data_IF_526042022650
#
_entry.id   IF_526042022650
#
_cell.length_a   1.000
_cell.length_b   1.000
_cell.length_c   1.000
_cell.angle_alpha   90.00
_cell.angle_beta   90.00
_cell.angle_gamma   90.00
#
_symmetry.space_group_name_H-M   'P 1'
#
loop_
_entity.id
_entity.type
_entity.pdbx_description
1 polymer ?
#
# COMPACT_ATOMS: atom_id res chain seq x y z
N UNK A 1 -4.41 10.41 16.63
CA UNK A 1 -3.26 9.66 16.68
C UNK A 1 -2.91 10.00 18.45
N UNK A 2 -3.60 9.39 19.55
CA UNK A 2 -2.92 9.81 20.45
C UNK A 2 -1.74 8.65 20.77
N UNK A 3 -0.04 9.02 20.64
CA UNK A 3 0.93 8.45 20.84
C UNK A 3 1.03 8.24 22.50
N UNK A 4 1.17 6.93 22.38
CA UNK A 4 0.98 5.93 23.13
C UNK A 4 2.63 5.86 23.70
N UNK A 5 3.31 6.87 23.65
CA UNK A 5 4.82 6.56 24.25
C UNK A 5 4.69 5.71 25.07
N UNK A 6 5.88 4.73 24.82
CA UNK A 6 5.83 3.44 26.12
C UNK A 6 6.03 4.09 27.37
N UNK A 7 6.98 5.25 27.01
CA UNK A 7 7.08 5.99 28.60
C UNK A 7 6.08 7.02 28.85
N UNK A 8 4.70 6.18 28.62
CA UNK A 8 3.92 7.69 29.40
C UNK A 8 3.64 7.88 30.98
N UNK A 9 3.01 8.90 31.14
CA UNK A 9 3.18 9.57 32.30
C UNK A 9 2.38 8.54 33.62
N UNK A 10 1.89 7.09 33.11
CA UNK A 10 1.33 6.31 33.97
C UNK A 10 2.62 5.22 34.81
N UNK A 11 3.34 5.09 33.55
CA UNK A 11 4.67 4.25 33.66
C UNK A 11 5.28 5.21 34.61
N UNK A 12 5.41 6.55 34.48
CA UNK A 12 6.90 7.34 35.43
C UNK A 12 6.23 7.37 36.65
N UNK A 13 4.72 7.51 36.70
CA UNK A 13 3.67 6.99 38.40
C UNK A 13 4.65 6.43 39.32
N UNK A 14 4.07 4.90 38.17
CA UNK A 14 4.09 3.34 38.76
C UNK A 14 5.88 3.20 39.34
N UNK A 15 6.88 2.93 38.26
CA UNK A 15 8.09 3.84 38.74
C UNK A 15 8.93 4.51 39.95
N UNK A 16 8.29 5.38 39.48
CA UNK A 16 8.33 6.61 41.17
C UNK A 16 7.96 5.85 42.38
N UNK A 17 6.95 5.22 41.96
CA UNK A 17 6.13 4.62 43.71
C UNK A 17 6.80 3.16 43.89
N UNK A 18 7.57 2.71 42.98
CA UNK A 18 8.06 1.55 42.98
C UNK A 18 9.81 1.58 43.40
N UNK A 19 10.57 3.02 42.97
CA UNK A 19 11.83 3.25 44.08
C UNK A 19 11.20 4.17 45.16
N UNK A 20 10.60 4.41 45.54
CA UNK A 20 10.05 4.87 46.76
C UNK A 20 9.91 3.59 48.09
N UNK A 21 9.49 2.55 47.22
CA UNK A 21 9.63 1.22 47.72
C UNK A 21 10.30 0.70 48.24
N UNK A 22 11.29 0.55 47.30
CA UNK A 22 13.11 0.00 47.42
C UNK A 22 13.79 0.92 47.89
N UNK A 23 13.33 2.39 48.17
CA UNK A 23 14.19 3.09 49.11
C UNK A 23 13.82 2.68 50.32
N UNK A 24 12.60 2.63 51.13
CA UNK A 24 11.75 2.34 52.28
C UNK A 24 12.90 0.96 52.94
N UNK A 25 12.58 0.03 51.84
CA UNK A 25 13.10 -1.68 52.45
C UNK A 25 14.66 -1.56 52.38
N UNK A 26 15.39 -0.63 51.29
CA UNK A 26 16.83 -0.02 52.02
C UNK A 26 16.98 0.29 53.19
N UNK A 27 15.86 1.01 53.58
CA UNK A 27 16.25 1.51 54.87
C UNK A 27 15.72 0.65 56.16
N UNK A 28 15.18 -0.20 56.03
CA UNK A 28 14.72 -1.52 57.03
C UNK A 28 16.07 -1.94 58.18
N UNK A 29 16.97 -2.40 57.35
CA UNK A 29 18.27 -2.76 57.82
C UNK A 29 18.55 -1.70 59.07
N UNK A 30 18.89 -0.54 58.90
CA UNK A 30 19.10 0.49 59.52
C UNK A 30 18.47 1.00 60.92
N UNK A 31 16.96 1.00 60.20
CA UNK A 31 15.82 0.84 61.36
C UNK A 31 15.50 -0.21 62.15
N UNK A 32 15.80 -1.53 61.75
CA UNK A 32 15.81 -2.95 62.85
C UNK A 32 16.91 -2.36 63.88
N UNK A 33 18.24 -2.79 62.99
CA UNK A 33 19.38 -2.57 63.83
C UNK A 33 19.65 -1.60 64.76
N UNK A 34 18.65 -0.36 64.83
CA UNK A 34 19.58 0.52 65.53
C UNK A 34 17.81 0.47 67.07
N UNK A 35 17.12 0.20 66.68
CA UNK A 35 15.96 0.19 67.60
C UNK A 35 15.66 -1.41 68.37
N UNK A 36 16.67 -2.26 68.16
CA UNK A 36 16.66 -4.15 68.93
C UNK A 36 17.01 -3.82 70.05
N UNK A 37 16.64 -4.51 71.11
CA UNK A 37 17.21 -4.91 72.29
C UNK A 37 18.26 -5.66 72.38
N UNK A 38 18.66 -6.19 70.92
CA UNK A 38 19.52 -7.52 70.79
C UNK A 38 20.94 -7.10 70.75
N UNK A 39 21.72 -7.71 71.35
CA UNK A 39 23.35 -7.40 71.32
C UNK A 39 23.62 -8.43 70.27
N UNK A 40 24.07 -7.61 69.20
CA UNK A 40 24.77 -8.29 68.19
C UNK A 40 25.88 -8.78 67.74
N UNK A 41 27.12 -8.56 69.21
CA UNK A 41 28.23 -9.36 68.83
C UNK A 41 29.14 -9.71 68.54
N UNK A 42 28.64 -10.64 67.60
CA UNK A 42 28.32 -11.77 66.93
C UNK A 42 28.29 -11.18 65.00
N UNK A 43 29.05 -10.75 64.22
CA UNK A 43 28.88 -10.39 62.89
C UNK A 43 28.16 -11.12 62.14
N UNK A 44 28.08 -13.04 62.19
CA UNK A 44 27.21 -13.66 62.03
C UNK A 44 25.73 -14.04 62.06
N UNK A 45 25.44 -13.87 62.95
CA UNK A 45 23.84 -13.69 63.25
C UNK A 45 23.26 -12.83 63.01
N UNK A 46 23.89 -11.20 62.48
CA UNK A 46 23.56 -10.17 61.90
C UNK A 46 23.04 -10.45 60.48
N UNK A 47 23.94 -10.87 59.81
CA UNK A 47 23.95 -11.85 58.96
C UNK A 47 22.55 -12.55 58.38
N UNK A 48 22.24 -13.75 58.72
CA UNK A 48 21.34 -14.49 59.07
C UNK A 48 19.87 -13.71 59.43
N UNK A 49 19.99 -12.64 60.10
CA UNK A 49 18.50 -12.24 60.17
C UNK A 49 18.79 -11.11 59.45
N UNK A 50 19.53 -10.51 58.75
CA UNK A 50 19.31 -9.45 57.93
C UNK A 50 18.64 -10.02 56.66
N UNK A 51 19.12 -11.36 55.94
CA UNK A 51 19.51 -11.72 55.17
C UNK A 51 17.83 -12.71 55.09
N UNK A 52 17.53 -13.31 56.11
CA UNK A 52 15.97 -14.01 56.46
C UNK A 52 14.68 -12.71 56.14
N UNK A 53 15.26 -11.57 56.74
CA UNK A 53 13.82 -10.40 56.82
C UNK A 53 14.19 -9.82 55.14
N UNK A 54 15.07 -9.59 54.64
CA UNK A 54 15.33 -8.82 53.44
C UNK A 54 15.02 -9.50 52.46
N UNK A 55 15.12 -11.07 52.24
CA UNK A 55 14.97 -11.53 51.02
C UNK A 55 13.17 -11.81 50.71
N UNK A 56 12.65 -11.59 51.62
CA UNK A 56 11.02 -11.82 51.22
C UNK A 56 10.58 -9.89 50.27
N UNK A 57 11.14 -9.05 50.94
CA UNK A 57 10.85 -7.85 50.23
C UNK A 57 11.67 -7.60 49.33
N UNK A 58 13.00 -8.38 49.31
CA UNK A 58 14.10 -8.17 47.94
C UNK A 58 13.31 -8.89 46.52
N UNK A 59 12.39 -9.88 47.02
CA UNK A 59 11.71 -10.56 46.04
C UNK A 59 10.44 -10.16 45.44
N UNK A 60 9.83 -9.58 46.14
CA UNK A 60 8.99 -8.40 45.97
C UNK A 60 9.16 -7.55 44.94
N UNK A 61 10.05 -6.99 45.36
CA UNK A 61 10.43 -5.66 45.06
C UNK A 61 10.80 -6.34 43.74
N UNK A 62 11.84 -7.14 43.58
CA UNK A 62 12.20 -7.63 41.80
C UNK A 62 11.26 -8.10 41.14
N UNK A 63 9.59 -8.86 41.67
CA UNK A 63 8.30 -9.45 41.16
C UNK A 63 7.85 -8.14 40.62
N UNK A 64 7.60 -7.27 41.20
CA UNK A 64 7.06 -5.66 40.69
C UNK A 64 8.42 -4.90 39.90
N UNK A 65 9.61 -5.36 39.76
CA UNK A 65 10.31 -4.52 38.55
C UNK A 65 10.04 -5.84 37.27
N UNK A 66 10.02 -7.12 37.75
CA UNK A 66 9.38 -7.92 36.29
C UNK A 66 8.44 -7.77 35.52
N UNK A 67 7.28 -7.48 36.89
CA UNK A 67 5.78 -7.10 36.01
C UNK A 67 5.95 -5.57 35.41
N UNK A 68 6.59 -4.59 36.08
CA UNK A 68 7.12 -2.99 34.94
C UNK A 68 7.25 -3.37 33.47
N UNK A 69 8.58 -4.61 33.69
CA UNK A 69 9.39 -4.73 32.42
C UNK A 69 8.55 -5.51 31.40
N UNK A 70 7.87 -6.18 32.02
CA UNK A 70 6.91 -7.28 30.84
C UNK A 70 5.39 -6.01 30.34
N UNK A 71 5.31 -5.34 31.37
CA UNK A 71 3.97 -4.55 30.68
C UNK A 71 4.95 -3.37 29.65
N UNK A 72 5.96 -3.00 30.19
CA UNK A 72 6.65 -2.18 29.17
C UNK A 72 7.08 -2.94 27.29
N UNK A 73 7.12 -4.20 27.87
CA UNK A 73 7.69 -4.97 26.37
C UNK A 73 6.10 -5.40 25.64
N UNK A 74 5.29 -5.90 27.00
CA UNK A 74 3.67 -5.77 26.10
C UNK A 74 3.36 -4.65 25.39
N UNK A 75 3.73 -3.60 26.28
CA UNK A 75 2.98 -2.42 25.05
C UNK A 75 3.83 -2.12 23.68
N UNK A 76 4.93 -2.44 24.27
CA UNK A 76 6.28 -2.47 22.70
C UNK A 76 5.73 -3.75 21.80
N UNK A 77 5.46 -4.62 22.26
CA UNK A 77 5.03 -5.45 20.84
C UNK A 77 3.80 -5.24 20.43
N UNK A 78 2.86 -4.40 21.07
CA UNK A 78 1.12 -3.99 20.24
C UNK A 78 2.04 -3.36 19.18
N UNK A 79 2.50 -2.22 19.26
CA UNK A 79 3.43 -1.25 18.55
C UNK A 79 4.03 -1.95 17.34
N UNK A 80 5.17 -2.75 17.76
CA UNK A 80 5.55 -3.54 16.55
C UNK A 80 4.77 -4.30 15.70
N UNK A 81 3.61 -5.08 16.34
CA UNK A 81 2.58 -6.03 15.49
C UNK A 81 2.26 -4.82 14.27
N UNK A 82 1.87 -3.21 14.88
CA UNK A 82 1.10 -2.69 13.76
C UNK A 82 2.19 -2.57 12.54
N UNK A 83 3.27 -2.09 13.03
CA UNK A 83 4.61 -1.78 11.93
C UNK A 83 4.69 -2.81 11.42
N UNK A 84 4.59 -4.15 11.98
CA UNK A 84 5.00 -4.96 11.03
C UNK A 84 3.93 -5.56 9.67
N UNK A 85 2.57 -5.44 10.49
CA UNK A 85 1.69 -5.48 9.21
C UNK A 85 1.45 -4.43 8.57
N UNK A 86 2.24 -3.25 8.48
CA UNK A 86 2.51 -2.13 7.34
C UNK A 86 3.81 -2.49 6.71
N UNK A 87 5.27 -3.25 6.93
CA UNK A 87 5.84 -3.96 6.55
C UNK A 87 5.81 -4.88 5.10
N UNK A 88 4.60 -6.01 6.02
CA UNK A 88 4.30 -7.01 5.50
C UNK A 88 3.06 -6.37 3.74
N UNK A 89 2.39 -5.59 4.43
CA UNK A 89 1.71 -4.80 3.02
C UNK A 89 1.99 -4.48 2.19
N UNK A 90 3.36 -4.10 2.46
CA UNK A 90 4.49 -3.03 1.54
C UNK A 90 5.08 -4.31 0.87
N UNK A 91 5.24 -5.37 1.57
CA UNK A 91 6.14 -6.35 0.75
C UNK A 91 5.55 -7.08 -0.45
N UNK A 92 4.15 -6.91 0.48
CA UNK A 92 3.32 -7.77 -1.00
C UNK A 92 2.80 -6.85 -1.80
N UNK A 93 2.79 -5.81 -1.28
CA UNK A 93 2.75 -4.97 -3.04
C UNK A 93 3.61 -4.94 -3.65
N UNK A 94 4.86 -4.71 -3.20
CA UNK A 94 5.79 -4.55 -3.71
C UNK A 94 6.06 -5.60 -4.98
N UNK A 95 6.01 -6.91 -4.24
CA UNK A 95 5.80 -8.65 -5.02
C UNK A 95 4.70 -8.37 -5.87
N UNK A 96 4.21 -7.71 -5.63
CA UNK A 96 2.80 -8.12 -6.73
C UNK A 96 3.01 -7.06 -8.07
N UNK A 97 3.61 -5.94 -7.41
CA UNK A 97 4.14 -4.97 -8.91
C UNK A 97 4.94 -5.80 -9.62
N UNK A 98 5.95 -6.97 -9.18
CA UNK A 98 7.17 -7.21 -9.37
C UNK A 98 6.51 -7.96 -10.40
N UNK A 99 5.60 -9.08 -9.90
CA UNK A 99 4.83 -10.45 -10.39
C UNK A 99 4.21 -9.54 -11.70
N UNK A 100 3.19 -7.88 -11.84
CA UNK A 100 2.98 -6.93 -12.68
C UNK A 100 3.86 -7.21 -13.96
N UNK A 101 5.39 -6.48 -13.70
CA UNK A 101 6.66 -6.59 -14.30
C UNK A 101 6.51 -7.87 -15.18
N UNK A 102 6.51 -8.64 -14.94
CA UNK A 102 7.31 -9.71 -15.24
C UNK A 102 5.82 -10.41 -16.44
N UNK A 103 4.64 -10.44 -15.98
CA UNK A 103 3.16 -10.42 -16.78
C UNK A 103 3.91 -9.59 -17.91
N UNK A 104 3.66 -8.42 -18.05
CA UNK A 104 4.47 -7.02 -19.41
C UNK A 104 5.61 -8.03 -19.79
N UNK A 105 6.32 -7.87 -19.11
CA UNK A 105 7.44 -8.52 -19.97
C UNK A 105 7.51 -10.01 -20.55
N UNK A 106 6.88 -11.05 -20.00
CA UNK A 106 6.25 -12.16 -20.70
C UNK A 106 5.33 -12.35 -21.83
N UNK A 107 4.55 -11.01 -21.84
CA UNK A 107 3.75 -10.84 -22.98
C UNK A 107 5.01 -11.15 -24.58
N UNK A 108 4.56 -11.62 -25.35
CA UNK A 108 4.90 -11.79 -26.88
C UNK A 108 3.63 -12.03 -27.84
N UNK A 109 4.27 -11.45 -28.85
CA UNK A 109 3.70 -11.96 -30.38
C UNK A 109 4.19 -12.13 -31.35
N UNK A 110 3.71 -13.04 -31.79
CA UNK A 110 5.01 -13.70 -32.38
C UNK A 110 4.41 -14.22 -34.20
N UNK A 111 4.47 -13.79 -35.22
CA UNK A 111 4.08 -14.17 -36.40
C UNK A 111 4.83 -15.74 -36.94
N UNK A 112 3.70 -16.90 -37.04
CA UNK A 112 4.04 -18.03 -37.60
C UNK A 112 4.88 -17.29 -38.94
N UNK A 113 5.99 -18.04 -39.20
CA UNK A 113 6.67 -18.39 -40.45
C UNK A 113 7.22 -19.50 -41.14
N UNK A 114 7.13 -19.93 -42.12
CA UNK A 114 7.07 -21.11 -43.19
C UNK A 114 9.00 -22.09 -42.28
N UNK A 115 9.52 -21.01 -41.32
CA UNK A 115 11.00 -21.99 -41.24
C UNK A 115 11.24 -21.36 -39.77
N UNK A 116 10.96 -20.17 -39.35
CA UNK A 116 11.16 -19.70 -37.99
C UNK A 116 10.34 -18.54 -37.02
N UNK A 117 9.94 -18.71 -36.33
CA UNK A 117 8.51 -17.70 -35.87
C UNK A 117 9.71 -16.33 -35.76
N UNK A 118 8.73 -15.17 -36.16
CA UNK A 118 9.28 -13.85 -35.83
C UNK A 118 8.57 -13.58 -34.57
N UNK A 119 9.30 -12.71 -34.00
CA UNK A 119 8.57 -11.57 -33.05
C UNK A 119 8.14 -10.53 -33.44
N UNK A 120 7.27 -10.44 -33.15
CA UNK A 120 6.48 -9.10 -33.79
C UNK A 120 6.89 -7.62 -32.66
N UNK A 121 6.37 -7.88 -31.31
CA UNK A 121 6.43 -7.60 -30.08
C UNK A 121 6.88 -8.57 -28.90
N UNK A 122 7.08 -7.16 -27.89
CA UNK A 122 7.64 -8.37 -27.07
C UNK A 122 7.57 -7.10 -25.30
N UNK A 123 7.38 -8.10 -24.25
CA UNK A 123 7.57 -6.84 -23.37
C UNK A 123 6.30 -6.01 -23.40
N UNK A 124 6.59 -4.73 -23.70
CA UNK A 124 5.70 -3.02 -23.17
C UNK A 124 5.10 -2.95 -24.34
N UNK A 125 6.27 -3.59 -25.47
CA UNK A 125 5.77 -3.06 -27.21
C UNK A 125 4.73 -3.46 -27.90
N UNK A 126 4.21 -4.64 -26.90
CA UNK A 126 3.06 -5.50 -27.56
C UNK A 126 1.69 -4.49 -26.92
N UNK A 127 1.60 -3.64 -25.90
CA UNK A 127 0.48 -2.65 -26.28
C UNK A 127 0.57 -1.77 -27.07
N UNK A 128 2.09 -1.42 -27.62
CA UNK A 128 1.80 0.16 -28.63
C UNK A 128 1.55 -0.99 -30.29
N UNK A 129 2.20 -1.80 -30.08
CA UNK A 129 1.62 -3.01 -31.20
C UNK A 129 0.58 -3.47 -31.76
N UNK A 130 -0.19 -3.96 -30.73
CA UNK A 130 -1.64 -3.67 -30.72
C UNK A 130 -2.38 -2.83 -30.99
N UNK A 131 -2.06 -1.90 -30.53
CA UNK A 131 -3.71 -0.36 -30.38
C UNK A 131 -2.97 0.41 -32.15
N UNK A 132 -1.72 -0.08 -32.24
CA UNK A 132 -1.57 0.95 -33.30
C UNK A 132 -1.31 -0.24 -34.59
N UNK A 133 -0.99 -1.02 -35.05
CA UNK A 133 -0.38 -2.09 -35.92
C UNK A 133 -1.03 -3.30 -36.11
N UNK A 134 -1.48 -3.72 -35.09
CA UNK A 134 -2.03 -5.28 -35.37
C UNK A 134 -3.53 -5.26 -35.58
N UNK A 135 -3.50 -5.89 -36.87
CA UNK A 135 -5.29 -6.14 -37.64
C UNK A 135 -5.43 -6.74 -36.59
N UNK A 136 -6.69 -6.22 -36.01
CA UNK A 136 -7.83 -7.55 -35.29
C UNK A 136 -9.30 -7.24 -35.99
N UNK A 137 -9.97 -8.67 -36.01
CA UNK A 137 -11.58 -8.97 -36.42
C UNK A 137 -12.04 -8.01 -35.73
N UNK A 138 -12.60 -7.01 -35.55
CA UNK A 138 -13.64 -6.23 -35.40
C UNK A 138 -14.68 -6.25 -36.00
N UNK A 139 -16.32 -6.28 -35.46
CA UNK A 139 -17.46 -5.57 -35.92
C UNK A 139 -17.94 -4.69 -35.68
N UNK A 140 -18.09 -3.90 -36.43
CA UNK A 140 -18.32 -2.65 -36.48
C UNK A 140 -19.96 -2.31 -37.65
N UNK A 141 -20.93 -1.84 -37.06
CA UNK A 141 -21.92 -1.99 -37.30
C UNK A 141 -22.49 -3.35 -37.52
N UNK A 142 -23.03 -3.38 -39.34
CA UNK A 142 -23.21 -4.88 -39.63
C UNK A 142 -22.19 -5.70 -40.46
N UNK A 143 -20.98 -5.19 -40.30
CA UNK A 143 -19.72 -5.78 -41.09
C UNK A 143 -18.55 -6.20 -39.80
N UNK A 144 -18.00 -7.16 -40.36
CA UNK A 144 -16.53 -7.41 -39.65
C UNK A 144 -15.63 -7.18 -40.50
N UNK A 145 -14.53 -7.02 -40.07
CA UNK A 145 -13.20 -6.96 -41.14
C UNK A 145 -12.36 -6.56 -39.98
N UNK A 146 -10.70 -6.83 -40.70
CA UNK A 146 -9.49 -6.43 -40.02
C UNK A 146 -9.09 -4.40 -39.97
N UNK A 147 -9.47 -4.31 -38.62
CA UNK A 147 -9.00 -3.35 -38.29
C UNK A 147 -8.01 -2.88 -37.06
N UNK A 148 -6.91 -1.78 -37.30
CA UNK A 148 -5.95 -1.51 -35.86
C UNK A 148 -7.24 -1.10 -35.72
N UNK A 149 -6.89 -1.50 -33.72
CA UNK A 149 -7.57 -1.13 -32.68
C UNK A 149 -7.88 0.42 -32.42
N UNK A 150 -6.96 1.26 -32.75
CA UNK A 150 -7.09 2.93 -32.46
C UNK A 150 -7.81 3.07 -33.95
N UNK A 151 -7.78 2.64 -35.32
CA UNK A 151 -8.81 3.22 -35.91
C UNK A 151 -10.19 2.70 -35.85
N UNK A 152 -10.75 1.27 -35.24
CA UNK A 152 -11.52 1.29 -35.14
C UNK A 152 -12.08 1.82 -33.62
N UNK A 153 -11.71 1.87 -32.69
CA UNK A 153 -11.90 3.22 -31.49
C UNK A 153 -12.23 4.27 -31.84
N UNK A 154 -11.82 5.09 -33.00
CA UNK A 154 -12.22 6.44 -33.87
C UNK A 154 -12.94 6.76 -34.61
N UNK A 155 -13.70 4.95 -34.91
CA UNK A 155 -14.73 5.30 -35.93
C UNK A 155 -15.92 4.58 -35.37
N UNK A 156 -15.80 3.83 -34.13
CA UNK A 156 -17.39 3.56 -34.03
C UNK A 156 -17.08 3.12 -32.28
N UNK A 157 -18.04 4.17 -31.53
CA UNK A 157 -18.01 4.30 -30.13
C UNK A 157 -18.55 2.63 -29.51
N UNK A 158 -19.56 1.85 -30.08
CA UNK A 158 -19.59 1.05 -29.82
C UNK A 158 -18.22 -0.39 -29.52
N UNK A 159 -17.40 -0.14 -30.39
CA UNK A 159 -15.99 -0.73 -30.13
C UNK A 159 -15.77 -0.22 -28.62
N UNK A 160 -16.13 0.96 -28.43
CA UNK A 160 -15.41 0.51 -26.89
C UNK A 160 -16.06 0.45 -25.99
N UNK A 161 -16.97 -0.09 -26.03
CA UNK A 161 -18.56 -0.61 -25.34
C UNK A 161 -18.07 -2.14 -25.03
N UNK A 162 -17.72 -2.71 -26.15
CA UNK A 162 -17.34 -4.32 -26.86
C UNK A 162 -15.66 -4.81 -26.88
N UNK A 163 -15.21 -4.10 -26.69
CA UNK A 163 -13.55 -3.90 -26.29
C UNK A 163 -13.13 -5.21 -25.73
N UNK A 164 -13.75 -5.34 -24.40
CA UNK A 164 -13.56 -6.95 -24.30
C UNK A 164 -13.88 -8.25 -24.45
N UNK A 165 -14.46 -7.89 -25.51
CA UNK A 165 -15.07 -9.18 -26.60
C UNK A 165 -14.30 -9.09 -28.11
N UNK A 166 -13.32 -7.93 -28.42
CA UNK A 166 -12.47 -8.01 -29.28
C UNK A 166 -12.16 -9.32 -29.54
N UNK A 167 -12.23 -10.56 -30.65
CA UNK A 167 -10.87 -11.65 -30.54
C UNK A 167 -9.51 -11.18 -30.83
N UNK A 168 -8.64 -11.53 -30.19
CA UNK A 168 -7.10 -11.02 -30.22
C UNK A 168 -6.59 -10.15 -29.06
N UNK A 169 -7.84 -9.72 -28.23
CA UNK A 169 -7.60 -9.29 -27.05
C UNK A 169 -7.12 -10.32 -25.74
N UNK A 170 -8.10 -11.03 -26.00
CA UNK A 170 -8.12 -11.77 -24.53
C UNK A 170 -6.90 -11.95 -23.85
N UNK A 171 -5.94 -12.44 -24.42
CA UNK A 171 -4.24 -12.34 -23.79
C UNK A 171 -3.82 -11.34 -22.96
N UNK A 172 -4.45 -10.15 -23.20
CA UNK A 172 -4.42 -8.84 -22.16
C UNK A 172 -5.01 -9.33 -20.74
N UNK A 173 -6.28 -10.06 -20.59
CA UNK A 173 -7.13 -9.92 -19.99
C UNK A 173 -6.42 -10.70 -18.30
N UNK A 174 -5.45 -11.74 -18.24
CA UNK A 174 -4.32 -11.64 -17.21
C UNK A 174 -3.55 -10.38 -16.86
N UNK A 175 -3.25 -9.94 -17.69
CA UNK A 175 -2.49 -8.41 -17.30
C UNK A 175 -3.46 -7.61 -16.42
N UNK A 176 -4.68 -6.97 -17.19
CA UNK A 176 -5.39 -6.80 -16.32
C UNK A 176 -6.21 -6.75 -15.38
N UNK A 177 -6.64 -8.42 -15.03
CA UNK A 177 -6.85 -8.50 -13.98
C UNK A 177 -6.17 -8.41 -12.88
N UNK A 178 -4.80 -8.74 -13.18
CA UNK A 178 -4.07 -8.66 -12.07
C UNK A 178 -3.44 -7.25 -11.86
N UNK A 179 -3.54 -6.31 -12.56
CA UNK A 179 -3.78 -4.95 -12.30
C UNK A 179 -4.51 -4.12 -11.14
N UNK A 180 -5.85 -4.53 -11.99
CA UNK A 180 -6.73 -4.58 -10.94
C UNK A 180 -6.72 -4.94 -9.51
N UNK A 181 -5.89 -6.70 -9.41
CA UNK A 181 -6.10 -7.18 -8.02
C UNK A 181 -5.15 -6.02 -7.37
N UNK A 182 -4.01 -5.46 -7.69
CA UNK A 182 -3.18 -4.93 -7.05
C UNK A 182 -3.73 -3.47 -6.55
N UNK A 183 -4.33 -2.84 -7.44
CA UNK A 183 -5.44 -1.62 -6.67
C UNK A 183 -6.31 -1.96 -6.09
N UNK A 184 -7.06 -3.14 -6.26
CA UNK A 184 -7.65 -3.81 -5.20
C UNK A 184 -7.15 -3.63 -4.11
N UNK A 185 -6.10 -4.86 -3.66
CA UNK A 185 -5.25 -4.83 -2.28
C UNK A 185 -5.30 -3.38 -1.76
N UNK A 186 -4.55 -2.31 -2.35
CA UNK A 186 -4.32 -1.12 -1.69
C UNK A 186 -5.97 -0.39 -1.21
N UNK A 187 -7.04 -0.94 -2.29
CA UNK A 187 -8.02 0.08 -1.71
C UNK A 187 -8.87 -1.22 -0.45
N UNK A 188 -8.47 -2.14 -0.75
CA UNK A 188 -8.86 -2.96 0.73
C UNK A 188 -8.62 -2.60 2.51
N UNK A 189 -6.82 -2.13 1.96
CA UNK A 189 -6.58 -1.64 3.78
C UNK A 189 -6.90 -0.46 4.28
N UNK A 190 -8.27 -0.66 4.37
CA UNK A 190 -8.82 0.68 4.87
C UNK A 190 -8.50 0.47 6.84
N UNK A 191 -8.19 -0.21 7.29
CA UNK A 191 -8.14 -0.69 8.24
C UNK A 191 -6.50 -0.28 9.29
N UNK A 192 -5.50 -0.45 8.46
CA UNK A 192 -4.17 -0.36 8.60
C UNK A 192 -3.60 0.86 8.03
N UNK A 193 -4.27 1.47 7.10
CA UNK A 193 -3.81 3.00 5.76
C UNK A 193 -5.25 3.54 5.72
N UNK A 194 -3.95 5.09 6.16
CA UNK A 194 -5.25 6.09 5.72
C UNK A 194 -5.49 6.19 4.16
N UNK A 195 -6.37 6.85 3.93
CA UNK A 195 -6.57 7.59 2.56
C UNK A 195 -5.44 8.21 1.48
N UNK A 196 -5.21 8.85 2.38
CA UNK A 196 -3.56 9.27 1.90
C UNK A 196 -2.74 8.78 1.50
N UNK A 197 -2.17 7.78 2.21
CA UNK A 197 -0.93 7.01 1.56
C UNK A 197 -1.34 5.73 0.85
N UNK A 198 -2.57 5.24 0.50
CA UNK A 198 -3.56 4.26 -0.74
C UNK A 198 -3.22 5.03 -2.01
N UNK A 199 -3.25 6.54 -1.71
CA UNK A 199 -2.89 6.99 -3.32
C UNK A 199 -1.80 6.73 -3.93
N UNK A 200 -1.11 7.45 -2.57
CA UNK A 200 0.84 7.22 -2.73
C UNK A 200 0.97 5.92 -2.79
N UNK A 201 0.73 4.97 -2.25
CA UNK A 201 0.66 3.30 -3.34
C UNK A 201 0.45 3.34 -4.52
N UNK A 202 -0.90 3.98 -4.41
CA UNK A 202 -1.62 3.69 -6.37
C UNK A 202 -0.98 4.46 -7.24
N UNK A 203 -0.02 5.72 -6.58
CA UNK A 203 0.83 6.74 -7.83
C UNK A 203 1.87 5.52 -8.36
N UNK A 204 2.57 4.85 -6.82
CA UNK A 204 3.61 4.30 -7.26
C UNK A 204 3.67 3.14 -7.93
N UNK A 205 2.37 2.59 -8.18
CA UNK A 205 2.15 1.63 -9.33
C UNK A 205 1.62 2.00 -10.51
N UNK A 206 1.30 3.05 -10.59
CA UNK A 206 0.53 3.93 -11.94
C UNK A 206 2.45 4.07 -12.53
N UNK A 207 3.00 4.63 -11.68
CA UNK A 207 4.48 5.17 -12.24
C UNK A 207 5.66 4.21 -12.97
N UNK A 208 4.50 2.43 -12.85
CA UNK A 208 5.67 1.56 -13.56
C UNK A 208 5.05 1.43 -14.74
N UNK A 209 3.60 1.71 -15.05
CA UNK A 209 2.60 1.54 -16.51
C UNK A 209 3.27 2.74 -17.93
N UNK A 210 3.54 2.22 -18.55
CA UNK A 210 4.04 2.87 -19.37
C UNK A 210 2.90 3.60 -20.35
N UNK A 211 3.18 4.76 -21.81
CA UNK A 211 2.27 5.23 -22.29
C UNK A 211 1.19 4.36 -22.40
N UNK A 212 1.25 3.14 -23.41
CA UNK A 212 0.44 2.04 -24.10
C UNK A 212 -0.08 1.53 -23.25
N UNK A 213 0.29 1.20 -21.97
CA UNK A 213 -0.98 0.64 -21.14
C UNK A 213 -1.30 1.65 -20.53
N UNK A 214 -1.32 3.02 -20.18
CA UNK A 214 -2.56 4.19 -19.76
C UNK A 214 -3.31 3.90 -21.09
N UNK A 215 -2.85 3.90 -22.24
CA UNK A 215 -4.53 4.04 -23.36
C UNK A 215 -5.03 2.70 -23.45
N UNK A 216 -4.26 1.62 -23.44
CA UNK A 216 -5.16 0.63 -23.44
C UNK A 216 -6.13 0.29 -21.73
N UNK A 217 -5.29 0.63 -21.04
CA UNK A 217 -6.51 0.98 -19.26
C UNK A 217 -7.34 1.48 -19.83
N UNK A 218 -7.06 2.72 -20.24
CA UNK A 218 -8.43 3.64 -20.40
C UNK A 218 -9.53 3.07 -21.09
N UNK A 219 -9.33 2.32 -22.29
CA UNK A 219 -9.88 1.85 -23.11
C UNK A 219 -10.90 0.44 -22.47
N UNK A 220 -9.75 -0.42 -21.76
CA UNK A 220 -10.40 -1.68 -20.90
C UNK A 220 -10.89 -1.35 -19.60
N UNK A 221 -10.94 0.27 -19.54
CA UNK A 221 -11.91 0.56 -18.47
C UNK A 221 -13.77 0.70 -18.59
N UNK A 222 -13.81 0.87 -19.45
CA UNK A 222 -15.51 0.73 -20.10
C UNK A 222 -15.66 -0.36 -19.84
N UNK A 223 -15.50 -1.48 -20.19
CA UNK A 223 -16.36 -2.64 -20.35
C UNK A 223 -16.19 -3.10 -18.65
N UNK A 224 -15.25 -2.95 -18.00
CA UNK A 224 -14.57 -3.48 -16.28
C UNK A 224 -15.43 -2.31 -15.44
N UNK A 225 -16.60 -2.17 -15.09
CA UNK A 225 -17.28 -0.84 -14.15
C UNK A 225 -16.26 -0.79 -12.66
N UNK A 226 -16.22 -2.39 -12.12
CA UNK A 226 -15.43 -2.06 -10.85
C UNK A 226 -13.72 -1.66 -11.02
N UNK A 227 -13.14 -2.05 -12.12
CA UNK A 227 -11.84 -1.45 -12.09
C UNK A 227 -11.72 -0.16 -12.48
N UNK A 228 -12.66 0.33 -13.64
CA UNK A 228 -13.18 1.67 -13.69
C UNK A 228 -13.38 2.57 -12.38
N UNK A 229 -14.34 1.91 -11.35
CA UNK A 229 -14.11 2.86 -9.74
C UNK A 229 -13.17 2.82 -9.13
N UNK A 230 -12.38 1.83 -9.47
CA UNK A 230 -10.56 2.35 -8.77
C UNK A 230 -9.49 2.81 -10.09
N UNK A 231 -9.75 2.99 -11.09
CA UNK A 231 -9.06 3.81 -12.11
C UNK A 231 -9.21 5.05 -11.42
N UNK A 232 -10.53 5.84 -11.04
CA UNK A 232 -10.62 6.95 -11.23
C UNK A 232 -10.95 7.51 -9.88
N UNK A 233 -11.20 6.55 -8.73
CA UNK A 233 -10.87 6.61 -7.55
C UNK A 233 -9.26 7.21 -7.23
N UNK A 234 -8.33 6.13 -8.07
CA UNK A 234 -6.68 6.55 -6.98
C UNK A 234 -6.24 7.43 -8.58
N UNK A 235 -7.33 7.94 -9.26
CA UNK A 235 -6.95 8.61 -10.58
C UNK A 235 -5.28 8.21 -11.32
N UNK A 236 -5.63 6.82 -11.47
CA UNK A 236 -4.27 5.90 -12.31
C UNK A 236 -4.05 6.49 -13.83
N UNK A 237 -5.00 7.57 -14.23
CA UNK A 237 -4.98 7.48 -15.79
C UNK A 237 -4.36 9.26 -15.52
N UNK A 238 -3.48 9.77 -14.73
CA UNK A 238 -2.65 11.07 -14.37
C UNK A 238 -1.75 10.87 -14.98
N UNK A 239 -1.18 11.79 -16.02
CA UNK A 239 -0.10 11.99 -16.60
C UNK A 239 -0.01 10.85 -18.02
N UNK A 240 -1.72 10.66 -18.23
CA UNK A 240 -1.90 10.11 -19.97
C UNK A 240 -1.68 11.20 -20.82
N UNK A 241 -0.96 10.50 -21.85
CA UNK A 241 -0.66 10.81 -22.95
C UNK A 241 -1.62 11.37 -24.02
N UNK A 242 -2.66 12.29 -23.89
CA UNK A 242 -3.79 12.86 -24.45
C UNK A 242 -3.64 12.16 -25.68
N UNK A 243 -3.03 13.21 -26.76
CA UNK A 243 -2.34 12.96 -27.84
C UNK A 243 -2.72 11.91 -28.67
N UNK A 244 -2.21 10.56 -27.58
CA UNK A 244 -2.27 9.53 -28.32
C UNK A 244 -3.81 8.64 -28.23
N UNK A 245 -4.30 9.13 -27.49
CA UNK A 245 -5.81 8.48 -27.85
C UNK A 245 -6.50 8.72 -29.09
N UNK A 246 -7.71 7.72 -29.60
CA UNK A 246 -8.02 7.17 -30.84
C UNK A 246 -8.98 8.31 -31.26
N UNK A 247 -10.04 8.81 -30.33
CA UNK A 247 -10.59 9.52 -30.88
C UNK A 247 -10.22 11.08 -30.59
N UNK A 248 -10.89 12.19 -30.97
CA UNK A 248 -10.82 13.44 -30.76
C UNK A 248 -11.93 13.94 -29.42
N UNK A 249 -13.14 13.21 -28.98
CA UNK A 249 -13.68 13.21 -28.10
C UNK A 249 -12.98 12.90 -27.05
N UNK A 250 -12.42 11.57 -26.74
CA UNK A 250 -11.45 11.19 -26.18
C UNK A 250 -10.59 12.40 -25.50
N UNK A 251 -10.14 13.33 -26.49
CA UNK A 251 -8.73 13.95 -26.35
C UNK A 251 -9.28 14.72 -25.62
N UNK A 252 -10.63 15.63 -25.78
CA UNK A 252 -11.38 16.21 -25.33
C UNK A 252 -11.85 16.35 -23.66
N UNK A 253 -12.40 15.12 -23.70
CA UNK A 253 -12.76 14.72 -22.43
C UNK A 253 -11.61 14.75 -21.23
N UNK A 254 -10.60 14.25 -21.58
CA UNK A 254 -9.26 14.08 -21.33
C UNK A 254 -8.74 15.42 -20.47
N UNK A 255 -8.21 15.89 -21.71
CA UNK A 255 -7.50 17.41 -21.44
C UNK A 255 -8.59 18.16 -21.03
N UNK A 256 -10.07 18.14 -20.75
CA UNK A 256 -10.72 19.50 -20.04
C UNK A 256 -10.31 18.91 -18.09
N UNK A 257 -10.03 17.57 -18.09
CA UNK A 257 -10.23 17.33 -16.83
C UNK A 257 -8.96 17.75 -16.00
N UNK A 258 -7.91 17.81 -17.19
CA UNK A 258 -6.17 17.92 -16.13
C UNK A 258 -5.98 19.27 -16.14
N UNK A 259 -6.96 20.00 -16.85
CA UNK A 259 -6.63 21.82 -16.46
C UNK A 259 -6.52 22.34 -15.02
N UNK A 260 -6.74 21.75 -14.19
CA UNK A 260 -6.48 22.07 -12.61
C UNK A 260 -5.42 21.38 -12.12
N UNK A 261 -4.67 20.71 -12.79
CA UNK A 261 -3.67 19.54 -11.90
C UNK A 261 -2.26 20.45 -11.99
N UNK A 262 -1.81 21.04 -12.66
CA UNK A 262 -0.49 21.80 -12.56
C UNK A 262 -0.06 23.06 -11.90
N UNK A 263 -0.32 23.66 -10.61
CA UNK A 263 0.30 23.99 -10.15
C UNK A 263 1.41 24.10 -8.79
N UNK A 264 2.51 24.06 -9.46
CA UNK A 264 4.04 23.41 -9.00
C UNK A 264 4.24 24.51 -7.93
N UNK A 265 3.67 25.56 -6.78
CA UNK A 265 4.05 25.62 -5.66
C UNK A 265 3.52 25.89 -4.26
N UNK A 266 2.66 24.39 -4.20
CA UNK A 266 2.19 24.33 -3.06
C UNK A 266 2.71 23.16 -2.73
N UNK A 267 3.81 22.39 -2.87
CA UNK A 267 3.89 20.91 -2.44
C UNK A 267 4.52 20.87 -0.71
N UNK A 268 4.96 21.66 -0.18
CA UNK A 268 5.59 21.71 1.52
C UNK A 268 4.05 21.15 2.10
N UNK A 269 3.01 21.08 1.73
CA UNK A 269 1.65 20.82 2.35
C UNK A 269 0.90 20.30 1.89
N UNK A 270 1.20 19.73 0.65
CA UNK A 270 -0.25 19.28 -0.13
C UNK A 270 -1.55 18.49 0.12
N UNK A 271 -2.21 18.95 0.35
CA UNK A 271 -3.63 18.21 0.26
C UNK A 271 -3.86 16.89 -0.51
N UNK A 272 -3.36 16.09 -0.38
CA UNK A 272 -3.61 14.74 -1.14
C UNK A 272 -5.36 14.13 -1.35
N UNK A 273 -6.12 14.62 -0.10
CA UNK A 273 -7.34 14.32 0.08
C UNK A 273 -8.38 14.51 -1.35
N UNK A 274 -8.15 16.17 -1.80
CA UNK A 274 -8.17 16.91 -2.89
C UNK A 274 -7.65 16.06 -4.33
N UNK A 275 -6.98 15.16 -4.37
CA UNK A 275 -6.06 14.23 -5.79
C UNK A 275 -7.22 13.73 -6.12
N UNK A 276 -7.80 13.01 -5.03
CA UNK A 276 -8.78 11.94 -5.36
C UNK A 276 -10.01 12.60 -6.14
N UNK A 277 -10.41 13.57 -6.37
CA UNK A 277 -11.21 14.56 -6.69
C UNK A 277 -10.67 15.41 -7.51
N UNK A 278 -9.15 14.96 -8.08
CA UNK A 278 -8.69 16.35 -9.40
C UNK A 278 -8.12 14.79 -10.07
N UNK A 279 -8.53 15.17 -12.04
CA UNK A 279 -7.22 14.65 -12.56
C UNK A 279 -7.60 12.95 -12.98
N UNK A 280 -8.69 12.61 -13.29
CA UNK A 280 -9.14 11.32 -14.05
C UNK A 280 -10.46 10.69 -13.87
N UNK A 281 -11.27 11.64 -14.05
CA UNK A 281 -12.88 11.47 -14.21
C UNK A 281 -13.14 10.67 -16.00
N UNK A 282 -14.04 9.59 -16.01
CA UNK A 282 -13.96 9.44 -17.26
C UNK A 282 -15.54 8.71 -16.97
N UNK A 283 -16.44 9.46 -17.20
CA UNK A 283 -18.15 9.79 -17.11
C UNK A 283 -18.84 9.67 -15.94
N UNK A 284 -19.34 11.36 -15.40
CA UNK A 284 -20.84 11.16 -14.79
C UNK A 284 -21.83 11.44 -16.00
N UNK A 285 -22.64 10.00 -16.13
CA UNK A 285 -23.91 10.06 -16.96
C UNK A 285 -23.54 9.69 -18.33
N UNK A 286 -23.92 8.28 -18.71
CA UNK A 286 -24.94 7.54 -19.58
C UNK A 286 -25.57 6.57 -19.01
#
# INVERSE_FOLDING_TARGET
>A
MEQNATFDIRFWKSFSWFLFIAFIICCLPWLLTKYAWIDFSSTGEIGDTIGGVMGPFVAIAAAGLTIIAFWVQYKANIQQRHDIAIERFESNLFEMIHIQQEITNGLKIESIGESENRVLASGRDVFQFVYEAMPLNIKMGNSSGNYRLKDALNNDDDVKMGIDSIEGLCFLDHYYRHLYRIIKYIDDANYMIDGNKKYEYAAIVRATLSPYELIMLYYNGFSHPRFKELIERYALLNNIRCDMLACYADKRMVNDKFKDDYLPNRDENRDMSREYKKGAFVFSGI
#
